data_IF_135204910470
#
_entry.id   IF_135204910470
#
_cell.length_a   1.000
_cell.length_b   1.000
_cell.length_c   1.000
_cell.angle_alpha   90.00
_cell.angle_beta   90.00
_cell.angle_gamma   90.00
#
_symmetry.space_group_name_H-M   'P 1'
#
loop_
_entity.id
_entity.type
_entity.pdbx_description
1 polymer ?
#
# COMPACT_ATOMS: atom_id res chain seq x y z
N UNK A 1 13.96 -8.68 -13.48
CA UNK A 1 13.79 -7.06 -13.60
C UNK A 1 12.30 -7.04 -12.98
N UNK A 2 12.03 -6.06 -11.63
CA UNK A 2 10.81 -6.10 -11.40
C UNK A 2 10.49 -4.67 -10.97
N UNK A 3 9.28 -4.12 -11.38
CA UNK A 3 7.84 -3.28 -11.40
C UNK A 3 7.72 -3.15 -10.12
N UNK A 4 8.42 -2.43 -9.08
CA UNK A 4 7.89 -2.30 -7.71
C UNK A 4 7.13 -1.46 -7.10
N UNK A 5 6.29 -1.01 -8.21
CA UNK A 5 5.36 0.10 -7.67
C UNK A 5 3.85 0.01 -8.53
N UNK A 6 3.21 -0.64 -8.82
CA UNK A 6 2.01 -0.73 -9.26
C UNK A 6 0.58 -0.71 -8.40
N UNK A 7 -0.74 -0.45 -9.39
CA UNK A 7 -2.43 -0.71 -8.49
C UNK A 7 -3.01 -1.55 -9.48
N UNK A 8 -3.77 -2.05 -8.77
CA UNK A 8 -5.28 -2.76 -8.74
C UNK A 8 -6.34 -2.13 -8.23
N UNK A 9 -7.00 -2.12 -9.30
CA UNK A 9 -8.87 -1.67 -8.66
C UNK A 9 -10.11 -2.10 -9.28
N UNK A 10 -10.98 -2.89 -8.68
CA UNK A 10 -11.96 -3.53 -9.00
C UNK A 10 -12.89 -2.40 -9.08
N UNK A 11 -13.82 -2.00 -9.94
CA UNK A 11 -14.83 -0.63 -9.54
C UNK A 11 -16.36 -1.46 -8.97
N UNK A 12 -16.67 -2.79 -9.03
CA UNK A 12 -17.81 -3.56 -8.53
C UNK A 12 -17.57 -4.14 -6.95
N UNK A 13 -16.05 -3.90 -6.21
CA UNK A 13 -15.81 -4.12 -5.01
C UNK A 13 -16.42 -3.11 -4.19
N UNK A 14 -16.80 -3.70 -2.68
CA UNK A 14 -17.27 -2.51 -1.80
C UNK A 14 -16.09 -1.60 -1.14
N UNK A 15 -15.02 -1.39 -2.16
CA UNK A 15 -13.77 -0.38 -1.81
C UNK A 15 -14.01 1.44 -2.02
N UNK A 16 -13.42 2.09 -1.26
CA UNK A 16 -13.75 3.59 -1.70
C UNK A 16 -13.06 4.07 -2.91
N UNK A 17 -13.67 4.10 -3.84
CA UNK A 17 -12.97 4.38 -5.49
C UNK A 17 -13.46 6.42 -5.27
N UNK A 18 -13.72 6.93 -4.38
CA UNK A 18 -14.14 8.31 -4.31
C UNK A 18 -13.12 9.11 -5.08
N UNK A 19 -12.31 8.85 -4.74
CA UNK A 19 -10.89 9.39 -5.33
C UNK A 19 -10.86 9.41 -6.98
N UNK A 20 -11.49 8.49 -8.06
CA UNK A 20 -11.78 8.03 -9.14
C UNK A 20 -12.55 8.92 -9.82
N UNK A 21 -13.57 9.95 -8.66
CA UNK A 21 -14.68 10.45 -9.55
C UNK A 21 -13.99 11.11 -9.98
N UNK A 22 -13.05 11.87 -9.63
CA UNK A 22 -12.00 13.88 -9.64
C UNK A 22 -12.01 13.62 -11.26
N UNK A 23 -12.21 15.13 -12.09
CA UNK A 23 -12.47 14.91 -13.34
C UNK A 23 -10.87 14.20 -14.14
N UNK A 24 -9.96 14.56 -13.67
CA UNK A 24 -8.60 14.55 -14.22
C UNK A 24 -8.28 12.75 -13.99
N UNK A 25 -9.18 12.24 -13.24
CA UNK A 25 -9.54 10.60 -13.16
C UNK A 25 -9.83 9.51 -14.31
N UNK A 26 -10.37 10.61 -14.94
CA UNK A 26 -11.72 10.02 -16.01
C UNK A 26 -10.75 8.93 -17.02
N UNK A 27 -9.35 9.05 -17.51
CA UNK A 27 -8.66 8.27 -17.91
C UNK A 27 -8.64 7.17 -17.66
N UNK A 28 -8.34 6.88 -15.99
CA UNK A 28 -8.25 6.07 -15.52
C UNK A 28 -9.42 5.42 -14.22
N UNK A 29 -10.70 6.11 -14.49
CA UNK A 29 -12.17 5.84 -13.94
C UNK A 29 -12.60 4.33 -14.37
N UNK A 30 -11.74 2.93 -14.37
CA UNK A 30 -12.54 1.67 -15.09
C UNK A 30 -11.80 0.78 -14.08
N UNK A 31 -12.57 -0.36 -14.23
CA UNK A 31 -11.48 -1.56 -13.36
C UNK A 31 -10.11 -1.93 -13.54
N UNK A 32 -8.93 -1.94 -13.80
CA UNK A 32 -7.65 -2.53 -13.84
C UNK A 32 -7.24 -3.76 -12.99
N UNK A 33 -6.94 -4.84 -13.84
CA UNK A 33 -6.22 -6.31 -12.73
C UNK A 33 -5.14 -6.76 -13.56
N UNK A 34 -4.79 -7.79 -13.13
CA UNK A 34 -3.75 -8.26 -13.96
C UNK A 34 -3.57 -8.58 -15.31
N UNK A 35 -4.28 -8.89 -15.67
CA UNK A 35 -4.59 -8.99 -17.25
C UNK A 35 -4.32 -7.67 -18.19
N UNK A 36 -4.87 -6.93 -17.26
CA UNK A 36 -4.15 -5.29 -18.30
C UNK A 36 -2.77 -4.78 -17.95
N UNK A 37 -2.48 -5.40 -17.24
CA UNK A 37 -1.08 -5.36 -17.00
C UNK A 37 -0.03 -6.07 -17.31
N UNK A 38 -0.42 -7.70 -17.72
CA UNK A 38 0.62 -8.73 -18.38
C UNK A 38 1.03 -8.10 -19.71
N UNK A 39 0.08 -7.36 -20.29
CA UNK A 39 0.40 -7.59 -21.35
C UNK A 39 1.84 -6.63 -21.78
N UNK A 40 1.56 -5.24 -20.79
CA UNK A 40 2.28 -4.26 -20.82
C UNK A 40 3.97 -4.73 -20.61
N UNK A 41 3.86 -5.53 -19.09
CA UNK A 41 5.00 -6.47 -19.03
C UNK A 41 5.95 -7.44 -19.37
N UNK A 42 5.31 -8.15 -20.31
CA UNK A 42 5.55 -9.27 -21.29
C UNK A 42 6.20 -7.93 -22.53
N UNK A 43 5.83 -6.67 -23.20
CA UNK A 43 6.29 -5.60 -24.28
C UNK A 43 7.36 -5.05 -23.85
N UNK A 44 8.19 -5.27 -22.45
CA UNK A 44 8.74 -4.40 -21.49
C UNK A 44 10.17 -5.08 -21.05
N UNK A 45 9.65 -6.69 -20.86
CA UNK A 45 10.40 -7.50 -20.83
C UNK A 45 11.15 -7.51 -19.04
N UNK A 46 9.69 -6.51 -18.59
CA UNK A 46 9.56 -7.13 -16.93
C UNK A 46 9.35 -8.00 -16.64
N UNK A 47 9.74 -8.70 -15.67
CA UNK A 47 9.13 -10.20 -15.33
C UNK A 47 8.44 -10.31 -14.16
N UNK A 48 8.08 -9.56 -13.02
CA UNK A 48 7.56 -9.49 -11.76
C UNK A 48 6.97 -7.85 -11.50
N UNK A 49 6.10 -8.26 -11.00
CA UNK A 49 5.40 -6.80 -9.98
C UNK A 49 5.07 -6.76 -8.83
N UNK A 50 5.06 -5.65 -8.17
CA UNK A 50 4.89 -5.69 -6.39
C UNK A 50 3.59 -4.49 -6.82
N UNK A 51 2.05 -5.20 -6.01
CA UNK A 51 1.02 -4.57 -5.97
C UNK A 51 1.62 -3.11 -4.67
N UNK A 52 0.57 -2.18 -4.88
CA UNK A 52 0.66 -1.74 -3.72
C UNK A 52 -0.29 -0.89 -3.78
N UNK A 53 -0.83 -0.68 -1.98
CA UNK A 53 -2.51 -0.76 -1.60
C UNK A 53 -2.79 0.91 -2.28
N UNK A 54 -4.33 1.04 -2.22
CA UNK A 54 -4.86 2.26 -2.42
C UNK A 54 -5.77 2.69 -1.75
N UNK A 55 -5.97 2.40 -0.91
CA UNK A 55 -7.07 2.71 0.24
C UNK A 55 -6.87 2.41 1.68
N UNK A 56 -7.34 2.77 2.62
CA UNK A 56 -6.98 2.44 4.09
C UNK A 56 -8.07 1.60 4.56
N UNK A 57 -8.14 0.05 3.88
CA UNK A 57 -8.84 -1.31 4.38
C UNK A 57 -8.04 -2.38 4.18
N UNK A 58 -8.55 -3.24 5.20
CA UNK A 58 -7.43 -4.36 5.32
C UNK A 58 -8.36 -5.60 4.65
N UNK A 59 -9.60 -5.45 4.16
CA UNK A 59 -10.08 -5.98 3.01
C UNK A 59 -9.20 -5.89 1.62
N UNK A 60 -8.77 -4.88 1.54
CA UNK A 60 -7.82 -4.74 0.09
C UNK A 60 -6.50 -5.69 0.49
N UNK A 61 -5.89 -6.05 1.44
CA UNK A 61 -4.77 -6.67 1.56
C UNK A 61 -5.32 -8.20 0.88
N UNK A 62 -6.22 -8.55 1.97
CA UNK A 62 -7.03 -10.04 1.71
C UNK A 62 -7.37 -10.42 0.27
N UNK A 63 -8.15 -9.33 -0.53
CA UNK A 63 -7.96 -9.86 -1.88
C UNK A 63 -6.92 -9.39 -2.73
N UNK A 64 -6.12 -8.84 -2.63
CA UNK A 64 -4.89 -8.63 -3.33
C UNK A 64 -3.91 -9.60 -3.13
N UNK A 65 -3.27 -10.11 -1.62
CA UNK A 65 -3.14 -11.23 -1.69
C UNK A 65 -3.55 -12.29 -2.10
N UNK A 66 -5.12 -12.96 -2.49
CA UNK A 66 -5.48 -13.57 -2.67
C UNK A 66 -5.70 -13.82 -4.44
N UNK A 67 -5.09 -12.46 -4.79
CA UNK A 67 -5.20 -12.17 -6.27
C UNK A 67 -3.77 -12.86 -7.13
N UNK A 68 -2.43 -12.46 -6.23
CA UNK A 68 -1.16 -12.88 -5.93
C UNK A 68 -1.21 -14.09 -6.10
N UNK A 69 -1.80 -15.31 -5.00
CA UNK A 69 -1.76 -16.49 -5.18
C UNK A 69 -2.38 -17.18 -6.52
N UNK A 70 -2.61 -16.32 -7.29
CA UNK A 70 -3.63 -16.66 -8.56
C UNK A 70 -2.38 -16.58 -9.66
N UNK A 71 -1.15 -15.09 -9.53
CA UNK A 71 -0.62 -14.60 -10.49
C UNK A 71 0.70 -14.63 -10.22
N UNK A 72 1.62 -15.63 -10.37
CA UNK A 72 3.26 -15.85 -10.20
C UNK A 72 4.14 -14.78 -10.27
N UNK A 73 3.54 -13.74 -11.18
CA UNK A 73 4.20 -12.67 -11.01
C UNK A 73 3.84 -11.30 -10.47
N UNK A 74 2.92 -11.98 -10.14
CA UNK A 74 2.66 -10.86 -8.56
C UNK A 74 3.64 -11.16 -7.44
N UNK A 75 4.88 -10.75 -7.24
CA UNK A 75 5.27 -11.21 -6.13
C UNK A 75 5.92 -10.54 -5.06
N UNK A 76 4.58 -9.27 -4.57
CA UNK A 76 4.22 -8.45 -3.27
C UNK A 76 3.56 -8.24 -3.47
N UNK A 77 2.88 -7.54 -2.50
CA UNK A 77 1.96 -6.64 -2.06
C UNK A 77 2.17 -5.68 -0.36
N UNK A 78 2.60 -4.81 -0.69
CA UNK A 78 2.56 -3.68 0.10
C UNK A 78 0.47 -3.25 0.38
N UNK A 79 0.89 -3.67 1.45
CA UNK A 79 -0.53 -3.54 1.76
C UNK A 79 -0.69 -2.48 3.02
N UNK A 80 -2.00 -2.27 3.82
CA UNK A 80 -2.00 -1.13 4.49
C UNK A 80 -2.66 -2.05 6.04
N UNK A 81 -2.80 -1.17 6.90
CA UNK A 81 -2.68 -1.29 8.55
C UNK A 81 -3.32 0.25 9.20
N UNK A 82 -4.26 -0.14 9.94
CA UNK A 82 -4.49 1.04 10.76
C UNK A 82 -3.15 1.10 11.73
N UNK A 83 -2.25 2.46 11.96
CA UNK A 83 -0.93 2.85 12.91
C UNK A 83 -1.85 3.03 14.04
N UNK A 84 -2.87 4.05 13.90
CA UNK A 84 -3.29 4.26 14.87
C UNK A 84 -4.04 3.60 16.03
N UNK A 85 -4.43 2.59 15.65
CA UNK A 85 -5.66 1.72 16.50
C UNK A 85 -4.57 0.60 17.29
N UNK A 86 -5.42 0.92 18.45
CA UNK A 86 -4.27 0.45 19.55
C UNK A 86 -4.08 -1.83 19.07
N UNK A 87 -5.53 -2.31 17.60
CA UNK A 87 -5.13 -3.53 17.39
C UNK A 87 -4.01 -3.81 16.10
N UNK A 88 -2.88 -2.62 15.59
CA UNK A 88 -2.32 -2.65 14.91
C UNK A 88 -1.39 -3.76 14.82
N UNK A 89 -0.94 -3.76 15.99
CA UNK A 89 -0.31 -5.56 15.70
C UNK A 89 -1.11 -6.49 15.52
N UNK A 90 -2.20 -7.11 15.97
CA UNK A 90 -3.01 -7.87 15.43
C UNK A 90 -3.22 -7.46 14.33
N UNK A 91 -3.37 -6.52 13.30
CA UNK A 91 -3.91 -6.34 12.16
C UNK A 91 -2.36 -6.96 11.07
N UNK A 92 -1.17 -6.85 11.95
CA UNK A 92 -0.27 -6.92 10.86
C UNK A 92 -0.21 -8.32 10.99
N UNK A 93 0.00 -8.82 12.27
CA UNK A 93 0.30 -10.40 12.24
C UNK A 93 -0.74 -11.45 11.74
N UNK A 94 -1.99 -11.12 11.12
CA UNK A 94 -3.02 -11.57 10.01
C UNK A 94 -2.23 -11.76 9.18
N UNK A 95 -1.26 -10.74 8.43
CA UNK A 95 -0.83 -10.89 6.97
C UNK A 95 0.44 -11.28 6.77
N UNK A 96 1.30 -11.13 7.94
CA UNK A 96 2.90 -11.23 8.07
C UNK A 96 3.48 -11.88 7.47
N UNK A 97 2.83 -13.22 7.77
CA UNK A 97 3.73 -14.58 7.47
C UNK A 97 3.05 -15.07 6.14
N UNK A 98 2.30 -14.60 5.30
CA UNK A 98 1.83 -14.61 3.73
C UNK A 98 3.49 -14.52 3.26
N UNK A 99 3.75 -15.42 2.14
CA UNK A 99 5.04 -15.39 1.02
C UNK A 99 4.74 -14.07 -0.10
N UNK A 100 3.89 -13.46 0.22
CA UNK A 100 3.80 -12.17 -0.97
C UNK A 100 3.34 -10.97 0.01
N UNK A 101 3.74 -10.97 1.64
CA UNK A 101 3.07 -9.76 2.10
C UNK A 101 4.25 -9.58 1.95
N UNK A 102 4.87 -7.81 1.45
CA UNK A 102 6.24 -7.41 1.71
C UNK A 102 6.87 -6.06 2.14
N UNK A 103 5.21 -5.33 2.98
CA UNK A 103 5.16 -4.01 3.23
C UNK A 103 3.93 -3.52 3.46
N UNK A 104 4.21 -2.25 4.57
CA UNK A 104 2.70 -1.82 3.96
C UNK A 104 3.05 -0.05 3.86
N UNK A 105 2.15 0.46 3.12
CA UNK A 105 2.30 2.10 2.99
C UNK A 105 0.80 2.48 4.11
N UNK A 106 0.92 3.88 4.37
CA UNK A 106 -0.08 4.65 4.41
C UNK A 106 -0.44 6.07 3.53
N UNK A 107 -1.75 6.52 3.05
CA UNK A 107 -1.74 7.09 2.40
C UNK A 107 -1.67 8.72 3.15
N UNK A 108 -0.61 9.11 3.65
CA UNK A 108 0.00 9.88 4.23
C UNK A 108 -0.27 11.35 3.93
N UNK A 109 0.18 11.93 2.39
CA UNK A 109 -0.21 12.83 2.02
C UNK A 109 -1.37 13.36 1.77
N UNK A 110 -2.44 12.49 1.69
CA UNK A 110 -3.93 12.83 2.04
C UNK A 110 -4.37 13.61 3.45
N UNK A 111 -3.67 12.77 4.17
CA UNK A 111 -4.43 13.18 5.77
C UNK A 111 -4.21 14.68 6.07
N UNK A 112 -5.83 15.53 6.49
CA UNK A 112 -5.75 16.66 6.60
C UNK A 112 -4.79 17.41 7.52
N UNK A 113 -3.98 16.35 8.70
CA UNK A 113 -2.88 17.00 9.03
C UNK A 113 -1.84 17.00 8.45
N UNK A 114 -0.44 17.58 8.22
CA UNK A 114 0.70 17.77 7.34
C UNK A 114 1.84 17.00 8.70
N UNK A 115 1.28 17.09 9.61
CA UNK A 115 1.88 16.14 11.03
C UNK A 115 1.70 15.06 11.68
N UNK A 116 0.57 14.28 10.80
CA UNK A 116 0.52 13.00 10.59
C UNK A 116 1.15 12.22 11.17
N UNK A 117 2.05 11.96 10.62
CA UNK A 117 2.99 10.78 10.46
C UNK A 117 3.98 10.84 11.67
N UNK A 118 3.84 11.80 12.14
CA UNK A 118 4.78 12.03 13.88
C UNK A 118 4.14 11.65 14.77
N UNK A 119 2.61 11.74 14.83
CA UNK A 119 1.62 11.70 16.05
C UNK A 119 2.32 10.96 16.81
N UNK A 120 1.63 10.50 18.33
CA UNK A 120 2.28 9.74 18.82
C UNK A 120 1.95 7.69 19.03
N UNK A 121 0.47 8.01 18.40
CA UNK A 121 -0.09 6.83 18.07
C UNK A 121 0.03 6.19 16.44
N UNK A 122 0.54 7.42 15.91
CA UNK A 122 1.17 6.95 14.54
C UNK A 122 2.75 6.55 14.75
N UNK A 123 3.52 7.37 15.45
CA UNK A 123 5.00 6.58 15.66
C UNK A 123 4.89 5.19 16.43
N UNK A 124 3.59 4.65 17.13
CA UNK A 124 3.18 3.68 18.01
C UNK A 124 3.27 2.89 16.95
N UNK A 125 2.29 2.93 16.23
CA UNK A 125 2.16 1.77 15.25
C UNK A 125 3.33 1.73 14.05
N UNK A 126 4.24 2.20 13.72
CA UNK A 126 5.16 2.02 13.42
C UNK A 126 6.62 1.57 13.94
N UNK A 127 6.18 2.09 14.61
CA UNK A 127 7.65 0.97 16.07
C UNK A 127 6.74 -0.72 16.13
N UNK A 128 5.51 -0.75 15.56
CA UNK A 128 5.14 -2.47 15.12
C UNK A 128 5.51 -2.86 14.07
N UNK A 129 5.56 -2.30 12.95
CA UNK A 129 6.10 -2.13 12.04
C UNK A 129 7.41 -2.86 12.14
N UNK A 130 8.40 -1.31 12.46
CA UNK A 130 9.75 -1.96 13.07
C UNK A 130 10.42 -3.45 13.93
N UNK A 131 9.34 -3.37 14.68
CA UNK A 131 9.73 -4.62 15.71
C UNK A 131 9.25 -6.13 14.98
N UNK A 132 8.71 -6.02 14.05
CA UNK A 132 8.53 -7.16 13.03
C UNK A 132 8.63 -7.30 11.86
N UNK A 133 10.09 -6.08 11.62
CA UNK A 133 10.79 -5.67 10.99
C UNK A 133 9.86 -5.84 9.15
N UNK A 134 9.18 -5.25 9.27
CA UNK A 134 8.43 -5.20 8.31
C UNK A 134 8.18 -3.71 7.52
N UNK A 135 8.89 -3.37 5.94
CA UNK A 135 9.41 -2.30 5.47
C UNK A 135 7.95 -1.08 5.35
N UNK A 136 8.29 0.37 5.61
CA UNK A 136 7.02 1.04 5.31
C UNK A 136 7.38 2.03 4.10
N UNK A 137 6.30 2.10 3.38
CA UNK A 137 6.51 3.24 1.96
C UNK A 137 6.20 4.30 2.48
N UNK A 138 7.00 5.62 2.07
CA UNK A 138 6.50 7.03 2.60
C UNK A 138 6.02 7.45 1.32
N UNK A 139 5.01 7.95 1.17
CA UNK A 139 4.00 8.23 0.54
C UNK A 139 3.63 10.01 0.83
N UNK A 140 4.41 10.74 0.49
CA UNK A 140 4.98 12.27 1.46
C UNK A 140 4.60 13.29 -0.19
N UNK A 141 3.82 14.21 0.14
CA UNK A 141 4.14 15.54 -0.69
C UNK A 141 5.35 16.28 -0.03
N UNK A 142 6.21 17.23 -0.80
CA UNK A 142 7.61 18.31 -0.35
C UNK A 142 7.22 18.58 0.94
N UNK A 143 5.96 18.89 1.30
CA UNK A 143 5.50 19.05 2.84
C UNK A 143 5.76 18.75 3.75
N UNK A 144 5.77 17.23 3.87
CA UNK A 144 6.13 16.11 4.67
C UNK A 144 7.35 16.02 5.03
N UNK A 145 8.14 15.72 3.99
CA UNK A 145 9.02 15.69 3.80
C UNK A 145 10.35 16.33 5.45
N UNK A 146 9.76 17.43 6.16
CA UNK A 146 10.45 17.79 7.32
C UNK A 146 10.13 16.87 8.62
N UNK A 147 9.66 15.40 8.17
CA UNK A 147 9.68 14.76 9.02
C UNK A 147 10.36 13.54 8.61
N UNK A 148 10.84 13.45 7.52
CA UNK A 148 11.68 11.87 7.09
C UNK A 148 12.82 12.06 8.09
N UNK A 149 13.58 12.89 8.30
CA UNK A 149 14.39 12.73 9.35
C UNK A 149 14.80 12.07 10.48
N UNK A 150 12.91 12.65 11.25
CA UNK A 150 13.00 12.03 12.44
C UNK A 150 12.61 10.80 12.71
N UNK A 151 11.58 10.84 11.42
CA UNK A 151 11.47 9.02 11.33
C UNK A 151 12.67 8.20 11.33
N UNK A 152 13.60 8.46 10.71
CA UNK A 152 14.83 7.62 10.40
C UNK A 152 15.91 7.87 11.67
N UNK A 153 15.33 8.34 12.45
CA UNK A 153 16.20 8.64 14.14
C UNK A 153 15.38 7.89 15.13
N UNK A 154 13.95 7.81 15.00
CA UNK A 154 13.32 7.14 15.45
C UNK A 154 13.10 5.57 15.73
N UNK A 155 13.04 4.82 14.61
CA UNK A 155 12.56 4.13 14.03
C UNK A 155 14.14 3.35 13.08
#
# INVERSE_FOLDING_TARGET
>A
MIDAHQHFWQLDKPFDYEWLKAPQHAPINRTYLPADLRKHLDATGIAESIFVQTQHDLEENRWVLGMAEENDWLVGVVGWVDLASEACEKQLLEFKDHPKFVGIRHITQDEPDDDFIVRPEILRGLKVLEKHQVPFDLLFYVQHLKHAERLGREL
#
